data_IF_908170771741
#
_entry.id   IF_908170771741
#
_cell.length_a   1.000
_cell.length_b   1.000
_cell.length_c   1.000
_cell.angle_alpha   90.00
_cell.angle_beta   90.00
_cell.angle_gamma   90.00
#
_symmetry.space_group_name_H-M   'P 1'
#
loop_
_entity.id
_entity.type
_entity.pdbx_description
1 polymer ?
#
# COMPACT_ATOMS: atom_id res chain seq x y z
N UNK A 1 -14.50 4.96 -22.42
CA UNK A 1 -13.87 4.71 -21.04
C UNK A 1 -14.70 5.28 -20.18
N UNK A 2 -14.18 6.92 -20.03
CA UNK A 2 -14.69 7.30 -18.52
C UNK A 2 -16.03 7.40 -17.66
N UNK A 3 -17.27 6.96 -18.75
CA UNK A 3 -18.53 6.80 -18.80
C UNK A 3 -18.51 5.19 -18.06
N UNK A 4 -17.96 4.61 -18.53
CA UNK A 4 -18.15 3.10 -17.88
C UNK A 4 -17.05 2.84 -16.40
N UNK A 5 -16.15 3.56 -16.35
CA UNK A 5 -15.91 3.60 -15.53
C UNK A 5 -16.59 4.05 -13.84
N UNK A 6 -17.48 5.48 -14.40
CA UNK A 6 -18.46 6.07 -13.63
C UNK A 6 -19.61 5.03 -13.61
N UNK A 7 -19.93 4.73 -14.09
CA UNK A 7 -21.12 3.39 -14.25
C UNK A 7 -20.58 1.80 -13.67
N UNK A 8 -19.66 1.53 -13.72
CA UNK A 8 -18.67 0.45 -12.56
C UNK A 8 -19.02 0.74 -11.40
N UNK A 9 -18.47 2.52 -10.94
CA UNK A 9 -18.89 2.67 -9.64
C UNK A 9 -19.92 2.89 -9.02
N UNK A 10 -20.74 3.57 -9.65
CA UNK A 10 -22.03 3.55 -9.59
C UNK A 10 -22.69 2.50 -8.68
N UNK A 11 -22.66 0.62 -10.13
CA UNK A 11 -22.96 -0.19 -9.95
C UNK A 11 -22.31 -0.75 -8.35
N UNK A 12 -21.44 -0.88 -7.87
CA UNK A 12 -20.66 -1.36 -6.88
C UNK A 12 -20.99 -0.38 -5.78
N UNK A 13 -21.06 1.11 -6.21
CA UNK A 13 -21.78 1.72 -4.71
C UNK A 13 -23.82 0.98 -4.57
N UNK A 14 -24.11 0.79 -5.83
CA UNK A 14 -25.61 0.32 -5.31
C UNK A 14 -25.42 -0.84 -4.77
N UNK A 15 -24.52 -1.74 -5.54
CA UNK A 15 -24.34 -3.23 -4.68
C UNK A 15 -23.92 -3.52 -3.36
N UNK A 16 -22.66 -2.06 -3.02
CA UNK A 16 -23.13 -2.24 -1.24
C UNK A 16 -23.63 -1.58 -0.46
N UNK A 17 -24.54 -0.55 -0.69
CA UNK A 17 -25.82 -0.13 -0.45
C UNK A 17 -26.83 -0.85 0.03
N UNK A 18 -26.93 -1.96 -0.92
CA UNK A 18 -28.54 -2.91 -1.04
C UNK A 18 -27.85 -4.22 -0.09
N UNK A 19 -26.47 -4.73 0.16
CA UNK A 19 -26.30 -6.11 0.61
C UNK A 19 -26.57 -5.63 2.18
N UNK A 20 -27.28 -6.58 2.45
CA UNK A 20 -26.95 -6.97 4.04
C UNK A 20 -25.93 -7.64 4.53
N UNK A 21 -25.08 -6.75 4.37
CA UNK A 21 -23.52 -7.68 4.95
C UNK A 21 -23.38 -7.30 6.47
N UNK A 22 -23.35 -7.82 7.39
CA UNK A 22 -23.11 -8.06 8.68
C UNK A 22 -21.37 -7.76 9.02
N UNK A 23 -21.03 -7.02 9.70
CA UNK A 23 -19.51 -6.96 9.92
C UNK A 23 -19.13 -7.94 11.16
N UNK A 24 -18.70 -8.83 10.93
CA UNK A 24 -18.58 -9.91 12.42
C UNK A 24 -17.24 -10.20 11.89
N UNK A 25 -16.44 -11.08 13.27
CA UNK A 25 -15.17 -11.28 13.70
C UNK A 25 -14.62 -9.88 13.76
N UNK A 26 -13.44 -10.17 13.16
CA UNK A 26 -12.61 -9.11 12.99
C UNK A 26 -13.32 -7.96 11.92
N UNK A 27 -14.22 -7.95 11.43
CA UNK A 27 -14.76 -7.19 10.75
C UNK A 27 -15.71 -6.13 11.82
N UNK A 28 -16.30 -6.85 13.15
CA UNK A 28 -16.76 -6.54 14.42
C UNK A 28 -16.18 -5.12 15.01
N UNK A 29 -14.69 -5.75 15.06
CA UNK A 29 -13.80 -4.79 15.50
C UNK A 29 -13.59 -3.83 14.97
N UNK A 30 -13.25 -3.76 13.75
CA UNK A 30 -12.94 -2.63 12.63
C UNK A 30 -14.11 -1.99 12.66
N UNK A 31 -15.25 -2.29 12.82
CA UNK A 31 -16.33 -1.21 12.95
C UNK A 31 -16.67 -0.45 14.00
N UNK A 32 -16.59 -1.42 15.19
CA UNK A 32 -16.43 -0.45 16.93
C UNK A 32 -15.13 0.59 17.08
N UNK A 33 -13.86 0.48 16.23
CA UNK A 33 -13.33 1.39 15.84
C UNK A 33 -13.39 2.26 15.37
N UNK A 34 -13.67 1.58 14.50
CA UNK A 34 -14.15 2.96 13.13
C UNK A 34 -15.54 3.90 14.02
N UNK A 35 -16.56 3.57 14.65
CA UNK A 35 -17.41 4.42 15.48
C UNK A 35 -16.50 5.13 16.45
N UNK A 36 -15.62 4.68 17.44
CA UNK A 36 -14.79 5.63 18.46
C UNK A 36 -14.30 6.95 17.40
N UNK A 37 -13.97 6.66 16.04
CA UNK A 37 -13.27 8.03 15.82
C UNK A 37 -13.96 9.18 15.92
N UNK A 38 -13.29 10.24 16.46
CA UNK A 38 -14.13 11.82 16.54
C UNK A 38 -14.99 11.80 17.84
N UNK A 39 -14.37 10.23 18.93
CA UNK A 39 -15.00 10.70 20.05
C UNK A 39 -13.82 10.45 21.11
N UNK A 40 -14.07 10.47 22.37
CA UNK A 40 -13.04 10.62 23.60
C UNK A 40 -12.49 9.39 23.21
N UNK A 41 -12.60 8.31 22.73
CA UNK A 41 -12.15 7.21 22.61
C UNK A 41 -11.53 6.67 21.06
N UNK A 42 -10.99 7.52 20.59
CA UNK A 42 -10.74 8.16 19.08
C UNK A 42 -9.62 6.64 19.20
N UNK A 43 -9.32 6.23 18.32
CA UNK A 43 -7.82 4.77 18.15
C UNK A 43 -6.60 6.31 17.72
N UNK A 44 -5.69 5.54 18.69
CA UNK A 44 -4.18 6.39 18.41
C UNK A 44 -3.60 5.46 17.39
N UNK A 45 -3.74 3.97 17.47
CA UNK A 45 -3.43 2.75 16.67
C UNK A 45 -4.07 1.82 15.77
N UNK A 46 -3.68 1.37 14.80
CA UNK A 46 -4.59 0.68 13.63
C UNK A 46 -5.07 -0.73 14.36
N UNK A 47 -5.82 -1.52 13.65
CA UNK A 47 -6.13 -2.97 14.49
C UNK A 47 -5.21 -3.79 14.68
N UNK A 48 -6.26 -4.47 15.76
CA UNK A 48 -5.29 -5.28 16.39
C UNK A 48 -4.08 -6.71 15.52
N UNK A 49 -3.12 -7.20 16.34
CA UNK A 49 -2.34 -8.31 15.51
C UNK A 49 -2.74 -9.15 16.48
N UNK A 50 -2.78 -10.51 15.94
CA UNK A 50 -2.62 -12.09 16.88
C UNK A 50 -1.17 -12.24 17.40
N UNK A 51 -0.07 -11.23 17.39
CA UNK A 51 0.71 -11.20 17.82
C UNK A 51 0.98 -10.05 19.49
N UNK A 52 -0.35 -9.97 19.52
CA UNK A 52 -0.19 -8.93 20.80
C UNK A 52 0.09 -7.29 20.49
N UNK A 53 0.02 -7.24 19.22
CA UNK A 53 -0.08 -5.42 19.33
C UNK A 53 -0.81 -4.97 18.37
N UNK A 54 -0.56 -3.75 17.78
CA UNK A 54 -1.75 -3.30 16.90
C UNK A 54 -0.78 -2.27 15.95
N UNK A 55 -1.57 -2.37 14.33
CA UNK A 55 -0.68 -1.81 13.50
C UNK A 55 -0.28 -0.17 13.91
N UNK A 56 0.42 -0.22 13.02
CA UNK A 56 1.38 1.22 13.39
C UNK A 56 -0.07 2.84 13.71
N UNK A 57 -0.76 2.07 12.84
CA UNK A 57 -1.63 3.60 13.19
C UNK A 57 -3.40 4.03 12.23
N UNK A 58 -3.90 4.71 12.60
CA UNK A 58 -5.26 4.37 12.71
C UNK A 58 -5.68 5.34 11.78
N UNK A 59 -5.17 5.40 10.26
CA UNK A 59 -5.84 5.90 8.84
C UNK A 59 -6.75 4.94 8.82
N UNK A 60 -6.65 3.69 8.25
CA UNK A 60 -7.51 3.01 7.97
C UNK A 60 -8.92 3.65 8.32
N UNK A 61 -9.11 3.28 9.94
CA UNK A 61 -10.22 3.61 10.77
C UNK A 61 -10.82 4.77 10.35
N UNK A 62 -9.82 6.16 10.55
CA UNK A 62 -9.85 7.67 10.59
C UNK A 62 -10.90 7.62 8.75
N UNK A 63 -10.07 6.85 7.58
CA UNK A 63 -10.82 7.16 6.63
C UNK A 63 -11.90 6.29 6.11
N UNK A 64 -12.08 5.25 6.72
CA UNK A 64 -13.59 4.71 6.86
C UNK A 64 -14.50 5.34 7.55
N UNK A 65 -14.49 6.20 9.14
CA UNK A 65 -15.32 7.09 9.66
C UNK A 65 -16.02 7.76 8.90
N UNK A 66 -16.11 8.52 8.17
CA UNK A 66 -16.96 9.53 7.07
C UNK A 66 -18.17 8.34 6.56
N UNK A 67 -17.93 7.37 5.73
CA UNK A 67 -18.80 6.44 5.43
C UNK A 67 -19.44 5.75 6.13
N UNK A 68 -18.69 5.48 7.05
CA UNK A 68 -19.54 4.56 8.36
C UNK A 68 -20.67 5.49 8.81
N UNK A 69 -20.22 6.75 9.26
CA UNK A 69 -21.28 7.19 10.16
C UNK A 69 -22.61 7.93 8.76
N UNK A 70 -22.40 8.25 7.59
CA UNK A 70 -23.78 8.10 6.51
C UNK A 70 -24.14 6.98 6.54
N UNK A 71 -23.85 6.28 6.54
CA UNK A 71 -24.51 5.00 6.76
C UNK A 71 -25.29 4.42 8.33
N UNK A 72 -25.69 5.84 9.15
CA UNK A 72 -25.81 5.47 10.48
C UNK A 72 -24.82 4.14 11.00
N UNK A 73 -23.67 3.99 10.85
CA UNK A 73 -23.39 2.69 11.62
C UNK A 73 -23.10 1.71 11.22
N UNK A 74 -24.35 1.48 9.83
CA UNK A 74 -24.63 0.19 9.83
C UNK A 74 -23.17 -0.63 8.72
N UNK A 75 -22.85 -1.86 9.04
CA UNK A 75 -22.21 -2.82 8.38
C UNK A 75 -21.39 -2.53 7.40
N UNK A 76 -22.15 -1.95 6.30
CA UNK A 76 -21.91 -1.75 4.75
C UNK A 76 -21.51 -0.50 4.15
N UNK A 77 -21.24 0.68 5.36
CA UNK A 77 -20.74 1.50 5.73
C UNK A 77 -19.67 1.53 5.67
N UNK A 78 -18.48 0.08 6.06
CA UNK A 78 -17.53 -0.09 6.09
C UNK A 78 -16.82 -0.59 4.42
N UNK A 79 -17.64 -0.96 4.09
CA UNK A 79 -17.54 -1.64 2.41
C UNK A 79 -17.51 -0.08 1.80
N UNK A 80 -18.17 0.62 1.91
CA UNK A 80 -18.23 1.80 1.26
C UNK A 80 -17.15 2.47 1.43
N UNK A 81 -16.44 2.66 2.59
CA UNK A 81 -15.19 3.42 3.29
C UNK A 81 -14.19 2.72 2.25
N UNK A 82 -14.26 1.43 2.10
CA UNK A 82 -13.48 0.49 1.52
C UNK A 82 -12.75 0.57 -0.26
N UNK A 83 -14.29 0.55 -0.26
CA UNK A 83 -14.45 1.17 -2.06
C UNK A 83 -13.82 2.33 -2.23
N UNK A 84 -14.55 3.58 -1.09
CA UNK A 84 -13.27 4.94 -1.38
C UNK A 84 -12.22 5.17 -1.52
N UNK A 85 -11.87 4.57 -0.39
CA UNK A 85 -10.49 4.75 -0.03
C UNK A 85 -9.59 3.95 -1.47
N UNK A 86 -10.07 2.63 -1.87
CA UNK A 86 -9.40 2.13 -3.09
C UNK A 86 -9.46 3.28 -4.27
N UNK A 87 -10.47 3.31 -4.53
CA UNK A 87 -10.84 4.54 -5.64
C UNK A 87 -9.80 6.01 -5.38
N UNK A 88 -9.81 7.09 -4.13
CA UNK A 88 -8.92 7.01 -4.19
C UNK A 88 -7.44 7.08 -4.33
N UNK A 89 -7.24 6.05 -4.14
CA UNK A 89 -5.60 5.46 -4.47
C UNK A 89 -5.41 5.16 -5.56
N UNK A 90 -6.47 4.74 -6.40
CA UNK A 90 -6.23 4.67 -7.90
C UNK A 90 -6.55 6.39 -8.42
N UNK A 91 -7.33 6.87 -8.39
CA UNK A 91 -7.50 8.68 -8.44
C UNK A 91 -6.33 9.17 -9.11
N UNK A 92 -5.53 8.90 -7.67
CA UNK A 92 -3.81 9.72 -7.48
C UNK A 92 -3.32 9.20 -8.14
N UNK A 93 -3.46 7.90 -8.87
CA UNK A 93 -2.26 7.38 -9.62
C UNK A 93 -2.62 8.32 -10.66
N UNK A 94 -4.38 8.14 -11.51
CA UNK A 94 -4.44 8.90 -12.64
C UNK A 94 -4.25 10.55 -12.43
N UNK A 95 -4.34 10.78 -11.64
CA UNK A 95 -3.78 12.14 -11.57
C UNK A 95 -2.31 12.33 -11.87
N UNK A 96 -1.69 11.77 -10.98
CA UNK A 96 0.15 11.75 -11.44
C UNK A 96 0.11 11.29 -12.34
N UNK A 97 -0.07 10.38 -13.33
CA UNK A 97 -0.16 10.30 -14.54
C UNK A 97 -0.54 11.31 -16.11
N UNK A 98 -1.84 12.13 -15.42
CA UNK A 98 -2.20 12.68 -16.18
C UNK A 98 -1.25 13.88 -16.32
N UNK A 99 -0.28 14.54 -15.29
CA UNK A 99 0.71 15.21 -15.11
C UNK A 99 1.88 14.85 -15.94
N UNK A 100 2.18 13.35 -16.51
CA UNK A 100 3.22 13.02 -17.05
C UNK A 100 3.32 12.91 -18.04
N UNK A 101 1.89 12.69 -18.76
CA UNK A 101 1.07 13.09 -20.32
C UNK A 101 0.73 11.79 -20.38
N UNK A 102 -0.10 11.62 -21.72
CA UNK A 102 -1.34 11.17 -22.40
C UNK A 102 -0.82 9.50 -22.44
N UNK A 103 0.25 9.76 -22.64
CA UNK A 103 0.72 7.75 -22.91
C UNK A 103 0.84 7.07 -21.19
N UNK A 104 1.50 8.19 -20.54
CA UNK A 104 1.88 7.66 -19.43
C UNK A 104 0.49 7.22 -18.63
N UNK A 105 -0.73 8.54 -18.78
CA UNK A 105 -1.71 8.40 -18.45
C UNK A 105 -2.58 6.71 -18.96
N UNK A 106 -2.17 6.49 -19.86
CA UNK A 106 -2.98 5.30 -20.91
C UNK A 106 -2.43 4.10 -20.18
N UNK A 107 -0.94 3.91 -19.86
CA UNK A 107 -0.40 2.30 -19.11
C UNK A 107 -1.00 2.64 -17.82
N UNK A 108 -1.27 3.61 -16.55
CA UNK A 108 -1.19 3.33 -15.57
C UNK A 108 -3.31 3.04 -15.53
N UNK A 109 -3.54 3.70 -16.15
CA UNK A 109 -5.12 3.36 -16.41
C UNK A 109 -4.99 1.48 -16.87
N UNK A 110 -4.60 1.17 -17.49
CA UNK A 110 -4.53 -0.01 -17.87
C UNK A 110 -3.70 -0.86 -16.60
N UNK A 111 -2.88 -0.60 -16.05
CA UNK A 111 -2.28 -0.55 -14.63
C UNK A 111 -3.20 -1.13 -13.69
N UNK A 112 -3.69 -0.24 -13.13
CA UNK A 112 -4.86 0.12 -12.36
C UNK A 112 -5.98 -1.08 -12.68
N UNK A 113 -6.51 -0.99 -14.13
CA UNK A 113 -7.46 -1.84 -14.20
C UNK A 113 -6.53 -3.55 -13.82
N UNK A 114 -6.08 -4.07 -14.46
CA UNK A 114 -4.95 -5.07 -14.57
C UNK A 114 -4.78 -5.76 -12.72
N UNK A 115 -4.44 -4.37 -12.13
CA UNK A 115 -4.20 -4.66 -9.94
C UNK A 115 -5.98 -4.77 -9.64
N UNK A 116 -6.95 -4.15 -9.96
CA UNK A 116 -8.45 -4.13 -9.56
C UNK A 116 -8.79 -5.74 -10.01
N UNK A 117 -8.44 -6.15 -11.27
CA UNK A 117 -8.68 -7.50 -11.82
C UNK A 117 -8.18 -8.73 -11.03
N UNK A 118 -6.67 -8.60 -10.66
CA UNK A 118 -6.13 -9.14 -9.72
C UNK A 118 -6.53 -9.34 -8.57
N UNK A 119 -7.32 -8.51 -7.95
CA UNK A 119 -7.34 -8.55 -6.50
C UNK A 119 -9.01 -9.20 -6.59
N UNK A 120 -9.91 -8.94 -7.47
CA UNK A 120 -10.99 -9.27 -7.59
C UNK A 120 -11.60 -8.44 -7.02
N UNK A 121 -13.31 -8.50 -7.57
CA UNK A 121 -14.31 -7.39 -6.78
C UNK A 121 -14.47 -7.49 -5.30
N UNK A 122 -14.24 -9.03 -5.11
CA UNK A 122 -14.57 -8.93 -3.51
C UNK A 122 -13.51 -8.14 -2.54
N UNK A 123 -12.63 -8.57 -2.94
CA UNK A 123 -10.80 -7.68 -1.96
C UNK A 123 -11.40 -5.86 -2.23
N UNK A 124 -11.64 -5.61 -3.22
CA UNK A 124 -11.72 -4.58 -3.91
C UNK A 124 -12.58 -3.80 -2.86
N UNK A 125 -13.73 -4.46 -2.32
CA UNK A 125 -14.74 -3.81 -1.37
C UNK A 125 -14.67 -4.64 -0.07
N UNK A 126 -13.48 -4.95 0.22
CA UNK A 126 -13.54 -5.36 1.48
C UNK A 126 -12.66 -4.66 2.23
N UNK A 127 -12.99 -4.46 3.31
CA UNK A 127 -12.40 -3.58 4.39
C UNK A 127 -11.25 -3.84 4.74
N UNK A 128 -10.99 -4.89 4.81
CA UNK A 128 -9.94 -5.72 5.88
C UNK A 128 -8.42 -4.68 5.43
N UNK A 129 -7.84 -4.93 6.33
CA UNK A 129 -6.31 -3.92 5.93
C UNK A 129 -5.18 -4.49 5.50
N UNK A 130 -4.83 -5.91 5.15
CA UNK A 130 -4.75 -6.51 4.11
C UNK A 130 -4.69 -6.11 2.71
N UNK A 131 -6.05 -6.08 2.35
CA UNK A 131 -6.58 -5.69 1.06
C UNK A 131 -6.57 -4.55 0.69
N UNK A 132 -7.44 -3.35 1.46
CA UNK A 132 -6.73 -1.84 1.26
C UNK A 132 -5.19 -1.55 1.14
N UNK A 133 -4.18 -2.17 1.86
CA UNK A 133 -3.33 -1.90 1.87
C UNK A 133 -2.59 -1.65 0.24
N UNK A 134 -3.39 -2.61 -0.95
CA UNK A 134 -2.27 -3.50 -2.04
C UNK A 134 -2.80 -2.37 -2.81
N UNK A 135 -3.68 -1.56 -2.93
CA UNK A 135 -4.02 -0.30 -4.03
C UNK A 135 -3.02 1.06 -3.13
N UNK A 136 -3.40 0.97 -1.81
CA UNK A 136 -2.28 2.00 -1.16
C UNK A 136 -0.66 2.03 -1.56
N UNK A 137 -0.09 0.69 -1.25
CA UNK A 137 0.92 0.40 -1.86
C UNK A 137 1.51 0.39 -3.02
N UNK A 138 0.31 0.28 -4.04
CA UNK A 138 0.41 0.46 -5.45
C UNK A 138 0.75 2.10 -6.27
N UNK A 139 -0.44 2.70 -5.50
CA UNK A 139 -0.39 4.06 -5.52
C UNK A 139 1.03 5.16 -4.95
N UNK A 140 1.44 4.13 -3.79
CA UNK A 140 2.69 4.92 -3.19
C UNK A 140 3.71 4.64 -4.39
N UNK A 141 3.95 3.64 -4.62
CA UNK A 141 4.91 3.51 -5.39
C UNK A 141 4.99 4.61 -7.09
N UNK A 142 4.06 4.51 -7.67
CA UNK A 142 3.89 5.30 -8.95
C UNK A 142 4.30 6.96 -8.14
N UNK A 143 3.83 7.39 -7.02
CA UNK A 143 3.87 8.45 -6.39
C UNK A 143 5.18 8.44 -5.95
N UNK A 144 6.50 7.59 -5.89
CA UNK A 144 7.19 7.67 -5.11
C UNK A 144 8.28 7.69 -6.88
N UNK A 145 7.91 7.15 -8.12
CA UNK A 145 8.39 7.17 -9.20
C UNK A 145 8.73 9.11 -9.47
N UNK A 146 7.91 9.18 -9.36
CA UNK A 146 7.21 10.66 -10.02
C UNK A 146 7.50 11.98 -8.87
N UNK A 147 7.84 11.69 -7.77
CA UNK A 147 8.66 12.42 -6.96
C UNK A 147 9.78 12.43 -6.69
N UNK A 148 10.38 11.23 -7.36
CA UNK A 148 11.95 11.25 -7.56
C UNK A 148 12.38 11.94 -8.67
N UNK A 149 11.38 12.26 -9.26
CA UNK A 149 11.70 13.03 -11.19
C UNK A 149 11.14 14.35 -10.82
N UNK A 150 10.56 14.56 -9.06
CA UNK A 150 10.03 15.95 -8.81
C UNK A 150 8.87 16.71 -8.86
N UNK A 151 8.07 15.74 -9.10
CA UNK A 151 6.85 16.42 -8.91
C UNK A 151 6.45 16.38 -7.51
N UNK A 152 6.22 17.71 -7.41
CA UNK A 152 6.05 17.94 -5.85
C UNK A 152 4.72 17.29 -5.58
N UNK A 153 3.68 17.27 -6.34
CA UNK A 153 2.07 16.70 -6.20
C UNK A 153 2.18 15.37 -5.90
N UNK A 154 3.24 14.40 -6.06
CA UNK A 154 3.54 13.26 -6.63
C UNK A 154 4.41 12.67 -4.54
N UNK A 155 5.08 13.80 -4.67
CA UNK A 155 6.03 13.67 -3.33
C UNK A 155 4.80 13.92 -2.22
N UNK A 156 4.02 14.68 -2.42
CA UNK A 156 2.69 15.29 -1.13
C UNK A 156 1.95 13.77 -1.32
N UNK A 157 1.21 12.80 -2.26
CA UNK A 157 0.45 11.74 -2.74
C UNK A 157 1.37 10.78 -2.09
N UNK A 158 2.68 10.44 -2.40
CA UNK A 158 2.94 9.41 -1.75
C UNK A 158 3.20 9.17 -0.20
N UNK A 159 3.70 10.74 0.47
CA UNK A 159 3.67 10.50 1.89
C UNK A 159 2.46 10.02 2.68
N UNK A 160 0.83 10.55 2.14
CA UNK A 160 -0.03 10.14 2.69
C UNK A 160 -0.62 8.39 2.02
N UNK A 161 -0.45 8.26 0.74
CA UNK A 161 -0.25 6.92 0.62
C UNK A 161 0.65 5.73 1.34
N UNK A 162 1.63 5.88 1.61
CA UNK A 162 2.77 5.44 1.76
C UNK A 162 2.57 5.07 3.68
N UNK A 163 2.40 6.50 4.25
CA UNK A 163 1.75 6.48 5.90
C UNK A 163 0.88 5.60 5.99
N UNK A 164 -0.30 5.71 5.08
CA UNK A 164 -1.68 4.60 5.32
C UNK A 164 -1.11 3.63 5.04
N UNK A 165 -0.56 3.35 3.75
CA UNK A 165 -0.34 1.26 3.36
C UNK A 165 0.67 1.19 4.96
N UNK A 166 1.73 1.60 4.97
CA UNK A 166 2.14 1.63 6.56
C UNK A 166 1.76 1.12 7.67
N UNK A 167 0.50 2.29 7.78
CA UNK A 167 -0.40 1.88 9.13
C UNK A 167 -1.59 0.58 8.97
N UNK A 168 -1.58 0.40 7.91
CA UNK A 168 -2.70 -0.52 7.27
C UNK A 168 -2.35 -1.86 7.76
N UNK A 169 -0.83 -2.21 7.65
CA UNK A 169 -0.13 -3.33 7.54
C UNK A 169 1.36 -3.57 7.69
N UNK A 170 1.75 -4.36 8.35
CA UNK A 170 3.31 -4.09 8.91
C UNK A 170 4.26 -4.77 7.96
N UNK A 171 3.72 -5.34 7.17
CA UNK A 171 4.33 -6.12 5.89
C UNK A 171 4.73 -5.36 5.06
N UNK A 172 4.39 -4.18 4.82
CA UNK A 172 4.69 -2.93 3.65
C UNK A 172 6.05 -2.24 4.57
N UNK A 173 5.90 -2.05 5.84
CA UNK A 173 7.41 -1.86 6.14
C UNK A 173 8.38 -1.52 5.58
N UNK A 174 9.12 -2.67 5.45
CA UNK A 174 10.50 -2.63 4.63
C UNK A 174 10.55 -1.71 2.96
N UNK A 175 8.80 -2.20 2.32
CA UNK A 175 8.68 -1.62 1.46
C UNK A 175 9.11 0.26 1.44
N UNK A 176 7.85 0.27 2.19
CA UNK A 176 7.43 1.99 2.34
C UNK A 176 8.39 2.72 3.18
N UNK A 177 9.50 1.97 3.71
CA UNK A 177 10.96 2.48 4.50
C UNK A 177 12.07 2.64 3.31
N UNK A 178 11.90 1.58 2.38
CA UNK A 178 13.20 1.75 1.05
C UNK A 178 12.69 3.04 0.17
N UNK A 179 11.20 3.04 -0.16
CA UNK A 179 10.66 4.15 -0.66
C UNK A 179 11.00 5.51 -0.44
N UNK A 180 10.67 5.74 1.12
CA UNK A 180 10.77 6.82 1.58
C UNK A 180 12.17 7.27 1.70
N UNK A 181 13.09 6.14 2.12
CA UNK A 181 14.59 7.11 2.18
C UNK A 181 14.77 7.34 0.35
N UNK A 182 14.82 6.92 -0.54
CA UNK A 182 14.55 7.01 -1.73
C UNK A 182 14.37 8.79 -2.13
N UNK A 183 12.70 8.63 -1.95
CA UNK A 183 12.02 9.58 -2.03
C UNK A 183 12.62 10.90 -1.21
N UNK A 184 12.71 10.62 -0.12
CA UNK A 184 13.17 11.86 0.75
C UNK A 184 14.82 12.34 0.79
N UNK A 185 15.67 10.91 0.21
CA UNK A 185 16.94 11.51 -0.44
C UNK A 185 17.37 12.20 -1.14
N UNK A 186 16.42 11.81 -2.52
CA UNK A 186 16.41 12.78 -3.47
C UNK A 186 16.04 14.18 -3.62
N UNK A 187 14.84 14.11 -2.46
CA UNK A 187 14.53 15.75 -2.14
C UNK A 187 15.57 15.99 -1.76
N UNK A 188 16.12 16.04 -0.65
CA UNK A 188 17.31 16.31 0.11
C UNK A 188 18.15 16.49 -1.00
N UNK A 189 18.94 15.84 -1.20
CA UNK A 189 19.80 15.96 -2.55
C UNK A 189 19.67 17.04 -3.04
N UNK A 190 18.62 17.23 -3.97
CA UNK A 190 18.16 18.29 -4.59
C UNK A 190 18.07 19.68 -4.65
N UNK A 191 17.44 19.55 -2.49
CA UNK A 191 17.26 20.86 -2.03
C UNK A 191 18.67 21.84 -1.74
N UNK A 192 19.80 20.73 -1.77
CA UNK A 192 20.86 21.45 -1.95
C UNK A 192 21.75 21.62 -2.98
N UNK A 193 21.70 21.14 -3.75
CA UNK A 193 22.41 20.54 -5.30
C UNK A 193 21.96 21.02 -6.20
N UNK A 194 20.03 20.43 -6.23
CA UNK A 194 19.19 20.37 -7.39
C UNK A 194 19.14 22.16 -8.38
N UNK A 195 18.86 21.68 -9.79
CA UNK A 195 18.33 23.20 -10.57
C UNK A 195 17.69 24.12 -9.91
N UNK A 196 16.51 23.29 -8.87
CA UNK A 196 15.48 24.71 -8.26
C UNK A 196 15.72 24.55 -6.64
N UNK A 197 16.91 24.27 -5.88
CA UNK A 197 16.89 23.66 -3.99
C UNK A 197 15.90 24.75 -3.30
N UNK A 198 15.32 25.82 -3.94
CA UNK A 198 14.14 26.56 -2.82
C UNK A 198 13.22 25.75 -3.47
N UNK A 199 12.54 25.71 -4.05
CA UNK A 199 11.13 24.68 -4.49
C UNK A 199 11.48 22.91 -3.62
N UNK A 200 12.89 22.50 -4.19
CA UNK A 200 12.72 21.47 -3.75
C UNK A 200 13.27 21.46 -1.87
N UNK A 201 13.20 22.22 -1.54
CA UNK A 201 13.44 22.64 -0.15
C UNK A 201 11.44 22.72 0.32
N UNK A 202 10.67 23.47 -0.28
CA UNK A 202 9.96 23.84 0.08
C UNK A 202 8.93 22.61 0.41
N UNK A 203 8.88 21.47 -0.92
CA UNK A 203 8.45 20.42 -0.93
C UNK A 203 8.71 19.38 -0.32
N UNK A 204 10.03 19.38 0.35
CA UNK A 204 10.41 18.19 1.55
C UNK A 204 10.12 18.82 2.67
N UNK A 205 9.94 20.04 3.26
CA UNK A 205 8.62 20.39 4.33
C UNK A 205 7.70 20.33 4.44
N UNK A 206 6.84 21.03 3.31
CA UNK A 206 5.52 20.40 2.70
C UNK A 206 5.56 18.88 3.07
N UNK A 207 6.24 18.13 2.75
CA UNK A 207 6.35 16.30 2.77
C UNK A 207 6.11 15.95 3.94
N UNK A 208 7.17 16.59 4.75
CA UNK A 208 7.37 16.40 6.58
C UNK A 208 6.52 16.70 7.35
N UNK A 209 5.46 17.86 6.99
CA UNK A 209 4.50 18.50 7.65
C UNK A 209 3.17 17.72 7.67
N UNK A 210 3.01 17.02 6.42
CA UNK A 210 1.76 16.10 5.97
C UNK A 210 2.57 15.03 6.60
N UNK A 211 3.89 14.28 6.50
CA UNK A 211 4.28 13.23 7.71
C UNK A 211 3.90 13.28 8.45
N UNK A 212 4.27 14.13 9.90
CA UNK A 212 3.61 14.81 10.98
C UNK A 212 2.19 14.66 11.17
N UNK A 213 1.15 15.23 10.30
CA UNK A 213 0.10 15.13 10.19
C UNK A 213 -0.39 13.50 10.13
N UNK A 214 -0.18 12.85 9.49
CA UNK A 214 -0.44 11.50 9.20
C UNK A 214 -0.16 10.65 10.44
N UNK A 215 0.88 11.20 10.51
CA UNK A 215 1.55 10.44 12.08
C UNK A 215 1.53 10.81 13.24
N UNK A 216 0.70 12.05 13.54
CA UNK A 216 0.37 12.91 14.55
C UNK A 216 -0.49 11.47 15.90
N UNK A 217 -1.39 10.84 15.55
CA UNK A 217 -2.20 9.81 16.59
C UNK A 217 -1.39 8.96 16.75
N UNK A 218 -0.19 8.23 16.28
CA UNK A 218 0.52 7.21 16.63
C UNK A 218 1.91 7.55 17.38
N UNK A 219 2.16 8.92 17.24
CA UNK A 219 3.26 9.82 17.81
C UNK A 219 2.48 9.77 19.55
N UNK A 220 1.29 10.12 19.30
CA UNK A 220 0.57 10.53 20.48
C UNK A 220 0.39 9.39 21.39
N UNK A 221 0.22 8.21 21.04
CA UNK A 221 0.21 7.13 21.57
C UNK A 221 1.38 6.76 21.96
N UNK A 222 2.54 6.90 21.44
CA UNK A 222 3.96 6.11 21.55
C UNK A 222 4.52 6.83 22.87
N UNK A 223 4.17 8.33 22.75
CA UNK A 223 4.57 9.28 23.72
C UNK A 223 3.57 9.42 25.36
N UNK A 224 2.25 9.06 25.38
CA UNK A 224 1.65 8.77 26.28
C UNK A 224 1.19 7.72 26.72
N UNK A 225 1.76 6.80 26.20
CA UNK A 225 2.12 4.85 26.71
C UNK A 225 2.64 5.06 27.85
N UNK A 226 2.58 4.81 28.91
CA UNK A 226 3.16 4.03 30.17
C UNK A 226 3.72 2.64 30.01
N UNK A 227 3.29 2.08 29.18
CA UNK A 227 3.83 0.78 28.93
C UNK A 227 5.01 0.70 27.63
N UNK A 228 5.07 1.70 26.92
CA UNK A 228 6.23 1.95 26.28
C UNK A 228 5.66 2.08 24.74
N UNK A 229 4.50 2.11 24.53
CA UNK A 229 4.21 2.28 23.48
C UNK A 229 3.84 1.16 22.42
N UNK A 230 3.28 1.44 21.34
CA UNK A 230 2.31 0.45 20.27
C UNK A 230 3.90 -0.10 19.25
N UNK A 231 4.67 1.69 19.22
CA UNK A 231 5.70 0.88 17.82
C UNK A 231 6.56 0.38 18.26
N UNK A 232 7.49 0.52 19.88
CA UNK A 232 7.84 -0.19 20.61
C UNK A 232 7.58 -1.75 20.73
N UNK A 233 6.14 -2.04 20.48
CA UNK A 233 5.99 -3.68 20.99
C UNK A 233 6.01 -4.51 19.47
N UNK A 234 5.86 -3.54 18.42
CA UNK A 234 6.36 -3.90 16.73
C UNK A 234 7.57 -4.10 16.42
N UNK A 235 8.16 -3.01 17.33
CA UNK A 235 9.89 -3.53 16.88
C UNK A 235 10.69 -4.57 17.70
N UNK A 236 9.71 -4.62 19.23
CA UNK A 236 10.37 -6.15 19.89
C UNK A 236 10.18 -7.25 19.28
N UNK A 237 8.66 -7.20 18.42
CA UNK A 237 7.77 -8.48 17.61
C UNK A 237 9.10 -8.57 16.83
N UNK A 238 9.77 -7.71 15.73
CA UNK A 238 10.29 -7.54 14.32
C UNK A 238 11.65 -7.94 15.02
N UNK A 239 12.61 -7.91 15.93
CA UNK A 239 13.53 -8.10 16.58
C UNK A 239 13.81 -9.51 17.29
N UNK A 240 12.70 -9.60 17.93
CA UNK A 240 12.69 -11.13 19.28
C UNK A 240 11.00 -11.79 19.21
N UNK A 241 10.81 -11.89 18.39
CA UNK A 241 9.72 -12.60 18.05
C UNK A 241 9.75 -13.58 18.12
N UNK A 242 9.13 -14.78 19.00
CA UNK A 242 8.92 -16.44 19.18
C UNK A 242 8.33 -16.73 18.21
N UNK A 243 8.75 -17.30 16.81
CA UNK A 243 8.14 -18.53 16.38
C UNK A 243 9.14 -18.64 15.16
N UNK A 244 8.63 -19.79 14.52
CA UNK A 244 9.03 -19.90 12.96
C UNK A 244 9.11 -19.16 12.01
N UNK A 245 10.01 -18.85 11.45
CA UNK A 245 9.58 -17.87 10.17
C UNK A 245 9.60 -18.69 8.51
N UNK A 246 9.30 -18.31 7.96
CA UNK A 246 9.43 -19.21 6.58
C UNK A 246 10.20 -19.59 5.89
N UNK A 247 11.30 -18.60 6.14
CA UNK A 247 12.97 -19.12 5.18
C UNK A 247 12.84 -18.37 4.08
N UNK A 248 14.31 -18.18 3.67
CA UNK A 248 14.93 -17.50 1.92
C UNK A 248 13.80 -18.37 1.09
N UNK A 249 13.78 -19.70 0.83
CA UNK A 249 12.84 -20.49 0.18
C UNK A 249 11.52 -20.65 0.05
N UNK A 250 11.09 -20.71 1.26
CA UNK A 250 9.67 -20.07 0.54
C UNK A 250 9.01 -18.41 0.55
N UNK A 251 9.59 -17.90 1.19
CA UNK A 251 9.86 -16.28 0.41
C UNK A 251 9.89 -16.00 -0.93
N UNK A 252 11.07 -16.86 -1.49
CA UNK A 252 11.46 -16.85 -2.84
C UNK A 252 10.52 -17.61 -3.48
N UNK A 253 10.09 -18.44 -3.15
CA UNK A 253 8.39 -19.24 -3.97
C UNK A 253 7.70 -18.57 -4.40
N UNK A 254 6.77 -17.94 -2.85
CA UNK A 254 6.15 -16.80 -2.59
C UNK A 254 5.92 -16.03 -3.58
N UNK A 255 7.47 -14.99 -3.63
CA UNK A 255 7.86 -14.03 -4.86
C UNK A 255 7.73 -14.62 -6.21
N UNK A 256 8.43 -15.49 -6.35
CA UNK A 256 8.54 -15.92 -7.82
C UNK A 256 7.22 -16.44 -7.99
N UNK A 257 6.41 -17.02 -7.33
CA UNK A 257 5.03 -17.18 -7.83
C UNK A 257 4.04 -16.51 -8.52
N UNK A 258 4.20 -15.33 -7.80
CA UNK A 258 3.55 -14.08 -8.30
C UNK A 258 4.01 -13.06 -9.26
N UNK A 259 5.20 -13.21 -9.29
CA UNK A 259 6.25 -13.03 -10.44
C UNK A 259 6.26 -13.98 -11.74
N UNK A 260 5.69 -15.02 -11.45
CA UNK A 260 5.78 -16.09 -13.27
C UNK A 260 4.58 -15.59 -14.47
N UNK A 261 4.92 -16.32 -15.27
CA UNK A 261 4.27 -16.35 -16.54
C UNK A 261 3.57 -17.58 -16.67
N UNK A 262 2.48 -18.04 -16.87
CA UNK A 262 0.88 -16.95 -17.02
C UNK A 262 0.97 -16.39 -15.63
N UNK A 263 0.48 -15.48 -15.74
CA UNK A 263 0.23 -14.77 -14.02
C UNK A 263 -0.45 -15.66 -13.49
N UNK A 264 -0.17 -16.42 -12.36
CA UNK A 264 -0.92 -17.69 -11.64
C UNK A 264 -2.29 -17.07 -10.71
N UNK A 265 -1.63 -15.00 -10.54
CA UNK A 265 -2.66 -14.56 -9.89
C UNK A 265 -3.87 -14.20 -10.60
N UNK A 266 -4.07 -13.64 -11.16
CA UNK A 266 -5.25 -13.54 -12.67
C UNK A 266 -6.16 -14.55 -12.73
N UNK A 267 -6.25 -15.54 -12.08
CA UNK A 267 -6.97 -16.77 -12.11
C UNK A 267 -8.37 -17.29 -10.60
N UNK A 268 -7.52 -16.02 -9.84
CA UNK A 268 -8.01 -16.29 -8.45
C UNK A 268 -7.64 -17.24 -7.58
N UNK A 269 -7.03 -18.56 -7.44
CA UNK A 269 -6.52 -19.31 -6.88
C UNK A 269 -5.22 -18.57 -6.65
N UNK A 270 -5.13 -17.92 -4.91
CA UNK A 270 -3.85 -17.44 -4.72
C UNK A 270 -3.56 -17.89 -3.54
N UNK A 271 -3.79 -19.36 -3.11
CA UNK A 271 -2.63 -20.01 -2.72
C UNK A 271 -1.33 -20.51 -2.99
N UNK A 272 -0.41 -20.35 -2.90
CA UNK A 272 1.05 -20.85 -3.59
C UNK A 272 0.93 -21.98 -2.77
N UNK A 273 1.12 -23.09 -3.89
CA UNK A 273 1.39 -24.40 -3.96
C UNK A 273 3.05 -24.72 -3.48
N UNK A 274 2.64 -25.62 -2.40
CA UNK A 274 4.05 -25.87 -1.95
C UNK A 274 4.90 -26.73 -3.03
N UNK A 275 6.52 -26.55 -3.27
CA UNK A 275 7.21 -27.31 -3.96
C UNK A 275 8.46 -26.26 -4.80
N UNK A 276 8.56 -26.52 -5.84
CA UNK A 276 9.32 -25.72 -6.44
C UNK A 276 9.42 -24.48 -6.68
N UNK A 277 10.61 -23.28 -6.42
CA UNK A 277 10.31 -22.09 -6.91
C UNK A 277 10.07 -22.04 -8.71
N UNK A 278 8.82 -21.18 -9.15
CA UNK A 278 8.79 -21.14 -10.45
C UNK A 278 9.97 -20.04 -11.37
N UNK A 279 9.75 -20.21 -12.13
CA UNK A 279 10.69 -18.82 -13.21
C UNK A 279 9.55 -17.51 -13.17
N UNK A 280 10.43 -16.33 -12.26
CA UNK A 280 9.75 -15.21 -12.38
C UNK A 280 10.42 -14.64 -13.35
N UNK A 281 9.42 -14.43 -14.65
CA UNK A 281 9.21 -14.02 -15.76
C UNK A 281 8.85 -12.22 -15.76
N UNK A 282 8.67 -11.70 -14.51
CA UNK A 282 8.64 -10.25 -14.32
C UNK A 282 9.75 -10.21 -13.88
N UNK A 283 10.51 -10.52 -13.15
CA UNK A 283 11.94 -10.28 -12.81
C UNK A 283 12.88 -10.11 -13.90
N UNK A 284 12.43 -11.36 -14.63
CA UNK A 284 13.56 -11.05 -15.80
C UNK A 284 13.33 -10.13 -17.15
N UNK A 285 11.93 -9.68 -17.12
CA UNK A 285 11.58 -8.20 -17.74
C UNK A 285 11.91 -7.10 -16.99
N UNK A 286 12.13 -6.91 -15.76
CA UNK A 286 12.29 -5.97 -15.25
C UNK A 286 13.76 -6.05 -15.06
N UNK A 287 14.62 -6.95 -15.45
CA UNK A 287 15.64 -6.71 -15.84
C UNK A 287 16.72 -6.56 -16.68
N UNK A 288 16.41 -6.80 -17.82
CA UNK A 288 16.12 -6.40 -19.12
C UNK A 288 15.81 -5.44 -19.79
N UNK A 289 14.87 -4.58 -18.81
CA UNK A 289 14.20 -3.39 -18.99
C UNK A 289 15.26 -2.20 -18.54
N UNK A 290 15.46 -2.16 -17.06
CA UNK A 290 16.85 -1.95 -16.22
C UNK A 290 17.71 -1.58 -17.36
N UNK A 291 18.58 -2.90 -17.98
CA UNK A 291 19.67 -2.84 -18.60
C UNK A 291 19.39 -1.84 -19.95
N UNK A 292 18.22 -1.89 -20.73
CA UNK A 292 17.65 -1.44 -21.64
C UNK A 292 17.48 0.16 -21.70
N UNK A 293 17.00 0.54 -20.19
CA UNK A 293 16.86 2.12 -20.04
C UNK A 293 18.14 2.00 -19.85
N UNK A 294 19.23 1.56 -19.29
CA UNK A 294 20.85 2.32 -18.45
C UNK A 294 21.44 2.37 -20.46
N UNK A 295 21.19 1.39 -21.15
CA UNK A 295 21.86 1.79 -22.56
C UNK A 295 21.20 2.49 -22.99
N UNK A 296 20.13 2.92 -22.92
CA UNK A 296 19.40 4.18 -23.85
C UNK A 296 19.75 5.46 -22.50
N UNK A 297 19.92 5.38 -21.85
CA UNK A 297 20.23 6.56 -20.76
C UNK A 297 18.76 7.22 -20.49
N UNK A 298 17.46 6.31 -20.37
CA UNK A 298 16.29 6.53 -20.11
C UNK A 298 16.27 6.58 -18.91
N UNK A 299 16.00 7.94 -18.20
CA UNK A 299 15.87 8.53 -16.49
C UNK A 299 15.07 8.15 -15.79
N UNK A 300 13.67 8.27 -16.72
CA UNK A 300 12.61 8.07 -15.99
C UNK A 300 12.58 6.67 -15.39
N UNK A 301 12.73 5.90 -16.88
CA UNK A 301 12.38 4.46 -16.72
C UNK A 301 13.83 4.09 -15.75
N UNK A 302 14.43 4.51 -15.64
CA UNK A 302 15.45 3.83 -14.92
C UNK A 302 15.02 3.81 -13.36
N UNK A 303 14.16 4.95 -12.85
CA UNK A 303 13.52 5.50 -11.91
C UNK A 303 12.57 4.65 -11.44
N UNK A 304 11.69 4.14 -12.51
CA UNK A 304 10.72 3.58 -12.23
C UNK A 304 10.94 1.74 -11.84
N UNK A 305 12.38 1.25 -12.40
CA UNK A 305 12.86 -0.17 -12.47
C UNK A 305 13.20 0.27 -10.92
N UNK A 306 13.74 0.58 -10.39
CA UNK A 306 14.73 1.11 -9.27
C UNK A 306 13.77 0.85 -8.20
N UNK A 307 12.09 1.33 -8.51
CA UNK A 307 11.49 1.29 -7.57
C UNK A 307 10.76 -0.19 -7.75
N UNK A 308 10.63 -1.02 -8.70
CA UNK A 308 10.58 -2.65 -9.41
C UNK A 308 10.97 -3.31 -8.49
N UNK A 309 12.58 -2.68 -8.30
CA UNK A 309 13.27 -3.25 -7.88
C UNK A 309 13.89 -3.47 -6.31
N UNK A 310 13.32 -2.19 -5.97
CA UNK A 310 13.38 -1.87 -4.36
C UNK A 310 11.94 -2.55 -3.83
N UNK A 311 10.86 -2.82 -4.68
CA UNK A 311 10.12 -3.64 -3.95
C UNK A 311 9.69 -4.72 -4.22
N UNK A 312 10.72 -5.66 -5.12
CA UNK A 312 10.38 -6.89 -5.23
C UNK A 312 11.51 -7.34 -4.49
N UNK A 313 12.53 -6.58 -3.92
CA UNK A 313 13.52 -6.95 -2.77
C UNK A 313 12.76 -6.89 -1.14
N UNK A 314 12.20 -5.68 -1.28
CA UNK A 314 11.43 -5.82 0.49
C UNK A 314 10.07 -7.00 0.10
N UNK A 315 9.80 -7.33 -0.75
CA UNK A 315 8.86 -8.10 -0.94
C UNK A 315 9.48 -9.91 -0.79
N UNK A 316 10.79 -10.39 -0.71
CA UNK A 316 11.51 -11.34 -0.62
C UNK A 316 11.28 -11.40 0.69
N UNK A 317 12.36 -10.03 1.40
CA UNK A 317 12.61 -10.26 2.67
C UNK A 317 11.37 -10.20 3.55
N UNK A 318 10.37 -9.86 3.22
CA UNK A 318 8.63 -9.57 4.09
C UNK A 318 8.44 -11.07 3.84
N UNK A 319 8.50 -11.75 3.01
CA UNK A 319 7.82 -13.24 2.82
C UNK A 319 8.51 -14.41 3.17
N UNK A 320 9.92 -13.91 3.52
CA UNK A 320 10.85 -14.76 4.35
C UNK A 320 10.64 -14.34 5.54
N UNK A 321 10.07 -14.22 6.25
CA UNK A 321 10.06 -13.68 7.71
C UNK A 321 8.97 -13.36 7.91
N UNK A 322 7.76 -14.23 7.13
CA UNK A 322 6.34 -13.72 7.90
C UNK A 322 6.40 -14.79 9.02
N UNK A 323 6.13 -14.84 10.30
CA UNK A 323 5.81 -15.22 11.54
C UNK A 323 5.24 -16.76 11.32
N UNK A 324 5.17 -17.86 11.64
CA UNK A 324 3.97 -19.24 11.84
C UNK A 324 3.50 -18.81 10.48
N UNK A 325 2.23 -19.41 10.24
CA UNK A 325 1.65 -19.63 8.84
C UNK A 325 1.36 -18.82 8.10
N UNK A 326 1.89 -18.51 6.68
CA UNK A 326 2.12 -18.19 6.20
C UNK A 326 0.90 -17.99 5.14
N UNK A 327 -0.52 -17.34 5.97
CA UNK A 327 -1.62 -17.07 4.95
C UNK A 327 -1.70 -16.54 3.93
N UNK A 328 -2.99 -16.10 3.03
CA UNK A 328 -2.66 -15.71 1.89
C UNK A 328 -2.73 -14.28 2.06
N UNK A 329 -3.47 -13.47 3.05
CA UNK A 329 -3.33 -12.14 3.31
C UNK A 329 -1.59 -11.42 3.71
N UNK A 330 -0.63 -12.52 4.50
CA UNK A 330 0.14 -11.65 4.58
C UNK A 330 1.09 -11.87 3.38
N UNK A 331 1.57 -12.19 2.07
CA UNK A 331 2.35 -12.03 0.59
C UNK A 331 1.22 -11.41 -0.22
N UNK A 332 -0.21 -11.25 -0.33
CA UNK A 332 -1.22 -11.52 -1.70
C UNK A 332 -0.69 -9.55 -2.01
N UNK A 333 -0.05 -8.98 -1.48
CA UNK A 333 0.23 -7.69 -1.79
C UNK A 333 1.35 -7.28 -2.64
N UNK A 334 1.91 -8.56 -3.06
CA UNK A 334 3.62 -8.59 -3.76
C UNK A 334 2.21 -8.48 -5.42
N UNK A 335 1.14 -8.51 -5.47
CA UNK A 335 0.46 -8.52 -6.58
C UNK A 335 0.68 -6.81 -7.09
N UNK A 336 0.80 -5.86 -6.35
CA UNK A 336 1.53 -4.90 -6.51
C UNK A 336 2.54 -4.48 -7.26
N UNK A 337 3.61 -5.28 -6.72
CA UNK A 337 4.76 -5.30 -7.72
C UNK A 337 4.48 -6.14 -8.80
N UNK A 338 3.88 -7.09 -8.71
CA UNK A 338 3.90 -7.87 -9.90
C UNK A 338 3.07 -6.71 -11.30
N UNK A 339 2.24 -6.06 -10.82
CA UNK A 339 1.27 -5.41 -11.45
C UNK A 339 2.75 -3.66 -12.48
N UNK A 340 3.47 -3.58 -11.14
CA UNK A 340 4.22 -2.66 -11.70
C UNK A 340 5.94 -2.91 -12.40
#
# INVERSE_FOLDING_TARGET
ALALAILGTIILMVRVLTWDWMAVGDFGTLRLRTLDVGTSHTPLVGIYSRWGWNHPGPMLVVFMAPALRLTGGAGHGLLLGALLINLGAIASVLVIARRAGAEILALLALASVVLIRALGSGELLDPWNPYVLIVALFAAAIAAWRAVLGDRVAAIVFVVTASFALQCHVESALSVLMLTVMVFGTLALRSWRGPDPIRDRRTLLASIAVGLVCWLLPIIEQVSSSTGGNLRAVISFALHGSGDVNGWHDGARIVCWFLASPTNWFGGDLLVPRGAVPIPFALLALLAATAWAAHRRYRSELVVCGIAWVLALSALVACSRISGVAFPYLYRWVIAVAVL
#
